data_IF_392253499119
#
_entry.id   IF_392253499119
#
_cell.length_a   1.000
_cell.length_b   1.000
_cell.length_c   1.000
_cell.angle_alpha   90.00
_cell.angle_beta   90.00
_cell.angle_gamma   90.00
#
_symmetry.space_group_name_H-M   'P 1'
#
loop_
_entity.id
_entity.type
_entity.pdbx_description
1 polymer ?
#
# COMPACT_ATOMS: atom_id res chain seq x y z
N UNK A 1 -7.37 -1.85 15.81
CA UNK A 1 -7.37 -2.63 14.80
C UNK A 1 -6.21 -3.45 14.46
N UNK A 2 -6.46 -4.60 14.69
CA UNK A 2 -5.70 -5.67 14.06
C UNK A 2 -5.11 -6.00 12.97
N UNK A 3 -3.88 -5.04 11.88
CA UNK A 3 -3.59 -5.58 10.83
C UNK A 3 -2.70 -6.77 10.43
N UNK A 4 -3.03 -7.44 9.51
CA UNK A 4 -2.36 -8.63 8.70
C UNK A 4 -1.21 -8.01 8.05
N UNK A 5 0.17 -8.91 7.76
CA UNK A 5 0.54 -8.36 6.71
C UNK A 5 1.50 -8.88 5.37
N UNK A 6 1.73 -8.53 4.11
CA UNK A 6 1.58 -9.50 3.21
C UNK A 6 2.91 -8.69 2.60
N UNK A 7 4.02 -9.04 2.50
CA UNK A 7 5.14 -8.60 1.59
C UNK A 7 4.64 -9.06 -0.21
N UNK A 8 4.82 -8.58 -0.84
CA UNK A 8 4.93 -8.96 -2.24
C UNK A 8 4.21 -7.81 -3.29
N UNK A 9 3.94 -8.41 -5.04
CA UNK A 9 4.06 -7.43 -5.91
C UNK A 9 2.44 -7.57 -5.99
N UNK A 10 1.51 -6.93 -6.80
CA UNK A 10 0.29 -7.16 -7.87
C UNK A 10 0.52 -8.61 -8.69
N UNK A 11 -0.06 -9.02 -8.13
CA UNK A 11 -0.18 -10.38 -9.82
C UNK A 11 -1.02 -10.37 -10.34
N UNK A 12 -2.10 -9.98 -9.90
CA UNK A 12 -3.86 -10.15 -10.86
C UNK A 12 -4.57 -9.29 -9.81
N UNK A 13 -5.34 -8.14 -10.60
CA UNK A 13 -6.47 -7.83 -10.13
C UNK A 13 -8.16 -8.01 -11.22
N UNK A 14 -8.73 -7.06 -10.30
CA UNK A 14 -10.18 -7.72 -11.21
C UNK A 14 -10.65 -6.33 -11.20
N UNK A 15 -11.45 -5.75 -12.43
CA UNK A 15 -11.89 -4.20 -11.92
C UNK A 15 -13.35 -3.99 -12.90
N UNK A 16 -14.49 -4.25 -11.64
CA UNK A 16 -15.53 -4.19 -11.73
C UNK A 16 -16.18 -2.92 -11.92
N UNK A 17 -17.26 -2.56 -13.30
CA UNK A 17 -17.94 -1.09 -13.54
C UNK A 17 -17.16 -0.14 -13.32
N UNK A 18 -16.00 -0.20 -13.64
CA UNK A 18 -14.38 0.71 -13.87
C UNK A 18 -13.77 1.45 -12.30
N UNK A 19 -13.90 0.00 -11.62
CA UNK A 19 -12.93 0.09 -10.24
C UNK A 19 -12.59 -1.47 -10.26
N UNK A 20 -10.89 -0.86 -9.16
CA UNK A 20 -10.53 -2.41 -8.51
C UNK A 20 -11.47 -3.14 -7.59
N UNK A 21 -12.21 -3.78 -7.65
CA UNK A 21 -13.03 -4.86 -6.53
C UNK A 21 -11.64 -5.58 -5.73
N UNK A 22 -10.75 -6.49 -6.47
CA UNK A 22 -9.55 -7.14 -5.33
C UNK A 22 -8.46 -7.17 -6.18
N UNK A 23 -7.16 -7.19 -5.42
CA UNK A 23 -6.25 -7.77 -5.68
C UNK A 23 -5.77 -9.08 -5.38
N UNK A 24 -4.61 -9.71 -6.34
CA UNK A 24 -4.29 -10.81 -6.06
C UNK A 24 -2.58 -10.43 -6.12
N UNK A 25 -1.96 -10.75 -4.35
CA UNK A 25 -0.27 -10.71 -3.74
C UNK A 25 0.22 -11.55 -4.44
N UNK A 26 1.32 -11.49 -4.60
CA UNK A 26 2.21 -13.02 -4.50
C UNK A 26 3.77 -12.54 -4.34
N UNK A 27 4.10 -13.65 -3.95
CA UNK A 27 5.98 -12.96 -3.55
C UNK A 27 6.84 -13.87 -4.23
N UNK A 28 6.92 -13.61 -5.19
CA UNK A 28 8.18 -14.42 -6.56
C UNK A 28 9.24 -14.41 -6.05
N UNK A 29 10.03 -14.17 -4.39
CA UNK A 29 10.93 -14.77 -4.06
C UNK A 29 11.15 -15.64 -2.90
N UNK A 30 9.54 -15.96 -2.55
CA UNK A 30 9.40 -17.17 -2.12
C UNK A 30 8.08 -17.65 -2.17
N UNK A 31 8.07 -18.68 -3.01
CA UNK A 31 7.18 -19.47 -2.82
C UNK A 31 6.22 -20.51 -2.45
N UNK A 32 7.08 -20.68 -1.20
CA UNK A 32 6.22 -21.39 -0.37
C UNK A 32 4.96 -21.06 0.51
N UNK A 33 5.39 -19.39 0.26
CA UNK A 33 4.02 -18.62 0.68
C UNK A 33 2.81 -18.40 -0.86
N UNK A 34 1.72 -18.76 -0.10
CA UNK A 34 0.40 -18.87 -0.39
C UNK A 34 0.21 -17.04 -0.70
N UNK A 35 -0.14 -17.25 -2.59
CA UNK A 35 -0.34 -15.98 -2.59
C UNK A 35 -1.85 -15.11 -2.23
N UNK A 36 -2.62 -14.81 -1.65
CA UNK A 36 -2.87 -13.44 -1.10
C UNK A 36 -4.18 -12.89 -2.17
N UNK A 37 -5.86 -12.89 -1.75
CA UNK A 37 -6.40 -11.90 -2.69
C UNK A 37 -6.90 -11.06 -1.30
N UNK A 38 -6.83 -10.12 -1.79
CA UNK A 38 -7.49 -8.76 -0.95
C UNK A 38 -8.43 -7.88 -1.29
N UNK A 39 -9.48 -7.78 -0.99
CA UNK A 39 -10.92 -6.77 -1.47
C UNK A 39 -9.79 -5.44 -0.93
N UNK A 40 -10.26 -4.66 -2.06
CA UNK A 40 -10.03 -3.30 -1.90
C UNK A 40 -11.01 -2.16 -2.33
N UNK A 41 -11.04 -1.20 -1.79
CA UNK A 41 -11.93 -0.26 -1.98
C UNK A 41 -11.65 1.43 -1.72
N UNK A 42 -12.66 2.57 -2.10
CA UNK A 42 -12.40 3.64 -1.21
C UNK A 42 -10.98 4.33 -1.91
N UNK A 43 -10.41 4.94 -1.21
CA UNK A 43 -9.57 5.38 -1.55
C UNK A 43 -7.75 5.16 -2.41
N UNK A 44 -8.00 3.71 -1.78
CA UNK A 44 -6.85 2.69 -1.83
C UNK A 44 -7.18 2.35 -3.38
N UNK A 45 -8.30 1.78 -3.39
CA UNK A 45 -8.65 1.17 -5.18
C UNK A 45 -8.32 2.19 -6.32
N UNK A 46 -8.60 3.65 -5.83
CA UNK A 46 -8.31 4.37 -6.52
C UNK A 46 -6.92 5.08 -7.07
N UNK A 47 -5.98 4.75 -5.80
CA UNK A 47 -4.69 4.70 -6.20
C UNK A 47 -3.87 3.75 -6.69
N UNK A 48 -4.07 2.31 -6.48
CA UNK A 48 -4.03 1.38 -7.47
C UNK A 48 -4.37 1.11 -8.69
N UNK A 49 -5.34 1.52 -9.03
CA UNK A 49 -6.11 1.72 -10.38
C UNK A 49 -5.01 2.88 -11.45
N UNK A 50 -4.77 4.23 -10.63
CA UNK A 50 -4.20 4.98 -11.32
C UNK A 50 -2.62 4.82 -11.41
N UNK A 51 -2.16 4.17 -10.23
CA UNK A 51 -0.51 3.01 -10.15
C UNK A 51 -0.92 2.39 -11.95
N UNK A 52 -1.20 1.41 -11.85
CA UNK A 52 -1.72 0.41 -13.14
C UNK A 52 -1.52 0.91 -13.98
N UNK A 53 -2.04 2.12 -14.50
CA UNK A 53 -2.42 3.20 -15.52
C UNK A 53 -1.27 3.65 -15.89
N UNK A 54 -0.13 3.73 -15.11
CA UNK A 54 1.55 4.30 -15.25
C UNK A 54 2.48 3.35 -15.81
N UNK A 55 3.91 4.30 -16.24
CA UNK A 55 4.70 3.10 -15.94
C UNK A 55 5.60 3.88 -15.10
N UNK A 56 5.15 4.04 -13.77
CA UNK A 56 6.12 4.18 -12.31
C UNK A 56 6.74 3.44 -11.95
N UNK A 57 8.06 3.31 -11.74
CA UNK A 57 8.66 2.06 -10.92
C UNK A 57 7.79 1.69 -9.75
N UNK A 58 7.09 2.31 -8.97
CA UNK A 58 6.38 2.32 -7.83
C UNK A 58 5.26 0.76 -8.28
N UNK A 59 4.82 0.76 -8.89
CA UNK A 59 4.11 -0.63 -9.17
C UNK A 59 4.91 -1.71 -9.42
N UNK A 60 5.93 -2.03 -9.50
CA UNK A 60 6.78 -2.72 -9.68
C UNK A 60 7.61 -3.16 -8.12
N UNK A 61 8.04 -2.35 -7.46
CA UNK A 61 8.60 -2.36 -6.33
C UNK A 61 7.66 -3.25 -5.27
N UNK A 62 8.40 -4.40 -4.67
CA UNK A 62 7.84 -5.26 -3.65
C UNK A 62 7.99 -4.28 -2.71
N UNK A 63 6.47 -4.44 -2.16
CA UNK A 63 6.05 -3.83 -1.24
C UNK A 63 5.33 -4.37 -0.08
N UNK A 64 4.72 -4.20 1.28
CA UNK A 64 4.33 -4.25 2.08
C UNK A 64 2.64 -3.60 2.29
N UNK A 65 2.02 -5.08 2.25
CA UNK A 65 0.50 -4.65 1.99
C UNK A 65 -0.36 -5.22 3.65
N UNK A 66 -1.17 -4.49 4.28
CA UNK A 66 -1.79 -4.37 5.27
C UNK A 66 -2.62 -4.29 5.41
N UNK A 67 -3.66 -5.19 5.65
CA UNK A 67 -4.99 -5.99 5.41
C UNK A 67 -5.78 -6.29 6.70
N UNK A 68 -7.05 -5.84 7.39
CA UNK A 68 -7.95 -6.19 8.39
C UNK A 68 -8.28 -8.10 8.18
N UNK A 69 -8.17 -8.30 9.12
CA UNK A 69 -9.59 -9.57 9.22
C UNK A 69 -10.23 -10.23 8.48
N UNK A 70 -11.06 -9.12 7.78
CA UNK A 70 -12.02 -9.64 6.67
C UNK A 70 -11.05 -9.45 5.03
N UNK A 71 -10.06 -9.07 5.38
CA UNK A 71 -9.26 -9.14 4.20
C UNK A 71 -9.26 -8.15 3.08
N UNK A 72 -9.51 -6.94 4.09
CA UNK A 72 -9.78 -5.26 3.26
C UNK A 72 -8.26 -4.60 3.24
N UNK A 73 -8.03 -4.51 2.12
CA UNK A 73 -6.69 -3.60 1.89
C UNK A 73 -6.86 -2.64 3.35
N UNK A 74 -5.76 -1.84 3.83
CA UNK A 74 -5.96 -0.92 4.80
C UNK A 74 -4.73 0.08 4.69
N UNK A 75 -3.31 -0.37 4.34
CA UNK A 75 -2.78 0.16 3.86
C UNK A 75 -1.60 -0.38 3.19
N UNK A 76 -0.59 0.05 2.46
CA UNK A 76 0.56 0.14 1.16
C UNK A 76 1.79 0.70 1.79
N UNK A 77 2.70 0.09 2.54
CA UNK A 77 4.33 0.15 3.10
C UNK A 77 5.45 0.28 1.82
N UNK A 78 6.02 1.24 1.34
CA UNK A 78 6.74 1.26 -0.28
C UNK A 78 8.14 1.49 0.56
N UNK A 79 9.16 0.03 0.66
CA UNK A 79 10.28 -0.12 1.33
C UNK A 79 10.90 0.99 0.83
N UNK A 80 11.99 1.98 1.47
CA UNK A 80 12.55 2.64 1.70
C UNK A 80 14.43 2.13 1.31
N UNK A 81 15.50 2.98 1.46
CA UNK A 81 16.52 2.69 1.22
C UNK A 81 17.36 2.20 2.50
N UNK A 82 16.83 3.13 3.42
CA UNK A 82 17.28 2.70 4.88
C UNK A 82 16.27 1.57 5.80
N UNK A 83 17.05 0.23 6.53
CA UNK A 83 16.44 -0.42 7.05
C UNK A 83 15.41 0.30 7.90
N UNK A 84 14.02 -0.45 7.88
CA UNK A 84 13.07 -0.55 8.71
C UNK A 84 12.34 0.33 8.26
N UNK A 85 12.60 2.19 7.53
CA UNK A 85 12.03 2.88 7.49
C UNK A 85 11.73 2.90 5.70
N UNK A 86 10.35 3.43 5.52
CA UNK A 86 9.60 3.18 4.58
C UNK A 86 10.00 4.07 3.45
N UNK A 87 10.19 4.56 2.26
CA UNK A 87 10.29 5.84 0.99
C UNK A 87 8.62 6.34 1.43
N UNK A 88 7.13 5.34 1.36
CA UNK A 88 5.99 5.72 1.29
C UNK A 88 5.28 5.43 1.93
N UNK A 89 4.43 5.90 2.51
CA UNK A 89 3.41 4.78 3.22
C UNK A 89 1.33 5.29 2.36
N UNK A 90 1.09 4.70 1.93
CA UNK A 90 -0.53 5.31 1.38
C UNK A 90 -1.52 4.54 2.16
N UNK A 91 -2.36 5.13 2.88
CA UNK A 91 -3.44 4.48 3.57
C UNK A 91 -4.30 5.53 4.02
N UNK A 92 -5.69 4.74 3.87
CA UNK A 92 -7.18 5.64 4.38
C UNK A 92 -7.89 5.11 5.67
N UNK A 93 -8.46 6.31 6.04
CA UNK A 93 -9.25 6.38 7.45
C UNK A 93 -9.95 4.72 7.73
N UNK A 94 -10.51 3.78 8.67
CA UNK A 94 -11.46 3.20 8.70
C UNK A 94 -12.97 3.56 8.69
N UNK A 95 -12.47 5.17 9.11
CA UNK A 95 -13.94 5.92 9.22
C UNK A 95 -14.31 7.04 7.86
N UNK A 96 -13.83 6.88 7.28
CA UNK A 96 -13.51 7.71 5.83
C UNK A 96 -12.90 6.88 4.95
N UNK A 97 -13.58 5.71 4.23
CA UNK A 97 -12.59 5.22 3.34
C UNK A 97 -12.30 5.97 2.00
N UNK A 98 -12.68 7.27 1.61
CA UNK A 98 -13.04 7.43 0.85
C UNK A 98 -11.70 8.56 0.70
N UNK A 99 -11.25 8.94 1.53
CA UNK A 99 -9.84 9.52 2.13
C UNK A 99 -8.54 8.91 2.18
N UNK A 100 -8.12 9.35 1.10
CA UNK A 100 -6.39 8.85 1.23
C UNK A 100 -5.48 10.13 2.08
N UNK A 101 -4.97 9.27 2.52
CA UNK A 101 -3.24 10.05 3.00
C UNK A 101 -2.08 9.27 3.06
N UNK A 102 -1.39 10.15 2.09
CA UNK A 102 0.46 9.50 1.65
C UNK A 102 0.93 9.94 3.15
N UNK A 103 2.19 9.81 3.39
CA UNK A 103 3.00 10.30 3.66
C UNK A 103 4.50 10.14 3.38
N UNK A 104 5.48 10.39 3.00
CA UNK A 104 6.69 10.76 2.00
C UNK A 104 6.52 11.06 0.95
N UNK A 105 7.08 10.84 -0.38
CA UNK A 105 6.73 11.37 -1.33
C UNK A 105 5.38 11.42 -1.83
N UNK A 106 4.93 12.44 -2.73
CA UNK A 106 3.34 12.57 -2.97
C UNK A 106 3.34 11.95 -4.26
N UNK A 107 3.50 12.52 -4.77
CA UNK A 107 4.10 11.76 -6.53
C UNK A 107 4.71 10.46 -6.20
N UNK A 108 4.21 9.69 -7.45
CA UNK A 108 4.55 8.56 -7.86
C UNK A 108 5.98 8.28 -7.97
N UNK A 109 6.39 7.13 -7.61
CA UNK A 109 7.92 6.67 -7.66
C UNK A 109 8.19 6.15 -8.82
N UNK A 110 9.62 6.64 -9.13
CA UNK A 110 10.03 7.04 -10.70
C UNK A 110 11.14 5.98 -10.49
N UNK A 111 11.48 5.42 -9.08
CA UNK A 111 12.98 4.23 -9.25
C UNK A 111 12.71 3.45 -8.70
N UNK A 112 13.23 2.38 -8.94
CA UNK A 112 13.38 1.09 -8.17
C UNK A 112 13.88 1.21 -6.71
N UNK A 113 14.65 1.55 -6.26
CA UNK A 113 15.25 1.97 -5.19
C UNK A 113 15.13 3.79 -4.32
N UNK A 114 13.71 3.97 -3.81
CA UNK A 114 13.83 5.14 -3.75
C UNK A 114 14.22 5.89 -2.27
N UNK A 115 14.46 6.97 -2.03
CA UNK A 115 14.85 7.34 -0.44
C UNK A 115 13.84 6.95 0.76
N UNK A 116 14.21 7.01 1.44
CA UNK A 116 13.17 6.23 2.98
C UNK A 116 13.03 8.37 3.00
N UNK A 117 11.63 8.17 3.88
CA UNK A 117 10.50 9.08 4.26
C UNK A 117 11.67 9.91 4.85
N UNK A 118 11.41 10.95 5.34
CA UNK A 118 12.16 11.97 6.62
C UNK A 118 11.58 11.98 7.86
N UNK A 119 12.82 12.25 8.80
CA UNK A 119 12.29 11.72 10.15
C UNK A 119 10.61 12.89 10.40
N UNK A 120 10.62 13.53 10.01
CA UNK A 120 9.02 14.51 10.15
C UNK A 120 7.91 13.86 9.58
N UNK A 121 8.51 12.93 8.54
CA UNK A 121 6.77 12.54 7.85
C UNK A 121 6.65 10.88 8.57
N UNK A 122 7.56 9.86 9.49
CA UNK A 122 7.64 9.17 10.62
C UNK A 122 6.66 9.61 11.21
N UNK A 123 7.18 11.09 11.80
CA UNK A 123 5.98 11.45 12.78
C UNK A 123 4.86 11.86 12.30
N UNK A 124 4.66 12.51 11.55
CA UNK A 124 3.69 12.78 10.79
C UNK A 124 2.72 12.13 10.87
N UNK A 125 3.37 10.63 10.45
CA UNK A 125 2.51 9.42 10.09
C UNK A 125 1.91 8.90 11.36
N UNK A 126 3.38 8.71 12.50
CA UNK A 126 3.07 8.48 14.01
C UNK A 126 1.51 8.78 14.50
N UNK A 127 1.49 10.34 14.28
CA UNK A 127 0.50 10.86 15.09
C UNK A 127 -0.41 10.62 13.77
N UNK A 128 -0.85 10.61 13.11
CA UNK A 128 -1.81 10.37 12.59
C UNK A 128 -2.34 8.50 12.52
N UNK A 129 -1.55 7.82 12.95
CA UNK A 129 -1.80 6.17 12.83
C UNK A 129 -2.49 6.41 14.59
N UNK A 130 -1.97 7.13 15.51
CA UNK A 130 -2.03 7.12 16.95
C UNK A 130 -3.56 8.14 17.25
N UNK A 131 -4.35 8.54 15.90
CA UNK A 131 -5.72 9.06 16.15
C UNK A 131 -6.64 8.44 15.05
N UNK A 132 -6.17 7.72 14.42
CA UNK A 132 -6.89 7.24 12.66
C UNK A 132 -7.51 5.36 12.98
N UNK A 133 -5.94 5.07 13.33
CA UNK A 133 -6.17 3.19 13.97
C UNK A 133 -6.19 2.96 14.96
N UNK A 134 -7.40 3.00 15.75
CA UNK A 134 -7.67 2.40 17.13
C UNK A 134 -8.21 1.12 17.15
#
# INVERSE_FOLDING_TARGET
>A
MKLYKYSGTIEELAVERGRISYIKLFDVTDFDKAPTRLEVFGALGKYIEAIEGTDAEERYIKSDWYFDSNLYLRRIEIPGGEVGRPAKIITQSPDNIDQLEIFGQQDYIQTSKPESMSCKEIYRWSDWERQNMK
#
